data_IF_383021837763
#
_entry.id   IF_383021837763
#
_cell.length_a   1.000
_cell.length_b   1.000
_cell.length_c   1.000
_cell.angle_alpha   90.00
_cell.angle_beta   90.00
_cell.angle_gamma   90.00
#
_symmetry.space_group_name_H-M   'P 1'
#
loop_
_entity.id
_entity.type
_entity.pdbx_description
1 polymer ?
#
# COMPACT_ATOMS: atom_id res chain seq x y z
N UNK A 1 -18.07 13.76 -6.30
CA UNK A 1 -17.17 12.66 -7.00
C UNK A 1 -17.44 11.21 -7.07
N UNK A 2 -17.33 10.29 -7.90
CA UNK A 2 -17.54 9.03 -7.56
C UNK A 2 -16.08 8.74 -7.79
N UNK A 3 -15.89 7.18 -7.41
CA UNK A 3 -14.58 6.75 -6.77
C UNK A 3 -14.12 6.51 -8.76
N UNK A 4 -14.99 6.50 -10.05
CA UNK A 4 -14.47 6.63 -11.06
C UNK A 4 -13.94 8.21 -11.00
N UNK A 5 -15.14 8.71 -11.12
CA UNK A 5 -14.08 10.44 -11.71
C UNK A 5 -12.80 10.46 -11.03
N UNK A 6 -12.86 10.26 -9.54
CA UNK A 6 -11.50 10.08 -8.97
C UNK A 6 -10.09 9.68 -9.75
N UNK A 7 -10.32 8.61 -10.16
CA UNK A 7 -9.63 7.61 -10.58
C UNK A 7 -9.23 8.22 -12.18
N UNK A 8 -10.26 8.55 -13.06
CA UNK A 8 -10.07 9.51 -14.43
C UNK A 8 -9.52 10.63 -14.33
N UNK A 9 -9.44 11.55 -13.22
CA UNK A 9 -8.31 12.48 -12.84
C UNK A 9 -7.31 12.28 -12.34
N UNK A 10 -6.77 11.26 -11.34
CA UNK A 10 -5.70 10.94 -10.88
C UNK A 10 -4.82 10.40 -11.57
N UNK A 11 -5.25 9.38 -12.53
CA UNK A 11 -4.97 8.01 -13.52
C UNK A 11 -3.76 9.52 -14.95
N UNK A 12 -4.45 10.22 -15.09
CA UNK A 12 -3.68 11.47 -15.49
C UNK A 12 -2.75 12.06 -15.45
N UNK A 13 -2.94 12.31 -14.20
CA UNK A 13 -2.35 13.45 -13.12
C UNK A 13 -0.46 12.39 -12.94
N UNK A 14 -1.12 11.18 -12.76
CA UNK A 14 0.08 10.50 -12.13
C UNK A 14 0.88 9.96 -13.49
N UNK A 15 -0.04 9.43 -14.62
CA UNK A 15 0.83 9.35 -16.44
C UNK A 15 1.38 10.43 -16.21
N UNK A 16 1.37 11.77 -16.67
CA UNK A 16 1.99 12.83 -16.61
C UNK A 16 3.55 12.97 -15.73
N UNK A 17 3.35 12.99 -14.25
CA UNK A 17 4.19 13.38 -13.67
C UNK A 17 5.08 12.29 -13.71
N UNK A 18 4.82 10.82 -13.61
CA UNK A 18 5.97 9.85 -14.02
C UNK A 18 6.71 9.50 -14.93
N UNK A 19 5.62 10.11 -16.20
CA UNK A 19 6.25 10.44 -17.38
C UNK A 19 7.84 11.35 -17.24
N UNK A 20 7.41 12.44 -16.90
CA UNK A 20 8.80 12.97 -16.22
C UNK A 20 9.45 12.99 -15.34
N UNK A 21 8.68 11.75 -14.66
CA UNK A 21 10.13 11.44 -13.94
C UNK A 21 11.04 10.23 -14.25
N UNK A 22 10.26 9.56 -15.27
CA UNK A 22 10.90 8.49 -16.19
C UNK A 22 12.06 9.16 -17.40
N UNK A 23 11.34 10.18 -17.41
CA UNK A 23 12.24 10.93 -18.27
C UNK A 23 13.88 11.73 -17.79
N UNK A 24 13.58 12.33 -16.76
CA UNK A 24 14.34 13.46 -15.92
C UNK A 24 14.77 12.62 -14.84
N UNK A 25 14.62 11.46 -14.07
CA UNK A 25 15.21 10.83 -12.57
C UNK A 25 14.69 9.49 -12.71
N UNK A 26 15.18 8.56 -14.06
CA UNK A 26 14.74 7.28 -14.20
C UNK A 26 15.19 6.47 -12.83
N UNK A 27 16.52 6.67 -12.04
CA UNK A 27 16.92 5.95 -11.17
C UNK A 27 16.27 6.05 -9.67
N UNK A 28 15.65 7.26 -9.53
CA UNK A 28 14.90 7.77 -8.60
C UNK A 28 14.32 6.67 -7.94
N UNK A 29 14.11 6.48 -6.19
CA UNK A 29 12.57 5.65 -5.83
C UNK A 29 11.23 6.40 -6.43
N UNK A 30 10.20 6.07 -6.42
CA UNK A 30 8.90 6.73 -6.57
C UNK A 30 8.16 6.29 -5.97
N UNK A 31 7.54 6.83 -5.11
CA UNK A 31 6.60 6.33 -4.37
C UNK A 31 4.88 7.16 -4.21
N UNK A 32 4.57 6.57 -4.90
CA UNK A 32 3.03 7.07 -5.50
C UNK A 32 1.82 7.10 -4.01
N UNK A 33 1.81 8.33 -3.90
CA UNK A 33 0.57 8.11 -2.73
C UNK A 33 -0.68 8.43 -3.57
N UNK A 34 -0.76 8.61 -4.58
CA UNK A 34 -2.25 9.08 -5.53
C UNK A 34 -2.89 8.20 -5.74
N UNK A 35 -4.29 8.72 -5.32
CA UNK A 35 -5.58 7.37 -4.65
C UNK A 35 -5.85 7.15 -6.62
N UNK A 36 -6.84 5.89 -6.52
CA UNK A 36 -6.28 4.91 -6.45
C UNK A 36 -5.03 4.15 -6.31
N UNK A 37 -4.23 3.71 -5.38
CA UNK A 37 -3.16 3.03 -5.27
C UNK A 37 -3.05 1.59 -6.27
N UNK A 38 -4.42 1.29 -5.78
CA UNK A 38 -3.97 -0.38 -6.98
C UNK A 38 -4.05 -0.24 -8.35
N UNK A 39 -4.29 1.32 -8.84
CA UNK A 39 -4.70 1.34 -10.54
C UNK A 39 -3.56 1.97 -10.45
N UNK A 40 -3.12 3.33 -9.76
CA UNK A 40 -1.54 4.34 -10.30
C UNK A 40 -0.64 3.92 -10.22
N UNK A 41 -0.07 2.36 -9.07
CA UNK A 41 1.16 1.88 -9.46
C UNK A 41 1.26 0.88 -10.83
N UNK A 42 -0.24 0.44 -11.49
CA UNK A 42 0.12 -0.70 -12.35
C UNK A 42 0.44 0.95 -13.78
N UNK A 43 -0.29 2.16 -13.66
CA UNK A 43 -0.19 3.22 -14.36
C UNK A 43 1.15 3.69 -14.60
N UNK A 44 1.85 4.30 -13.72
CA UNK A 44 3.19 4.22 -12.96
C UNK A 44 4.50 3.49 -14.07
N UNK A 45 4.20 1.89 -13.70
CA UNK A 45 4.97 1.22 -14.24
C UNK A 45 4.54 1.35 -15.68
N UNK A 46 3.28 0.74 -16.45
CA UNK A 46 3.39 0.72 -17.39
C UNK A 46 3.84 2.34 -18.32
N UNK A 47 3.83 3.40 -17.69
CA UNK A 47 4.62 4.63 -18.16
C UNK A 47 6.02 4.55 -18.27
N UNK A 48 6.45 3.98 -17.25
CA UNK A 48 8.06 3.81 -16.98
C UNK A 48 8.88 3.00 -17.72
N UNK A 49 7.69 1.61 -18.42
CA UNK A 49 8.17 0.54 -19.47
C UNK A 49 7.52 1.48 -20.85
N UNK A 50 6.95 2.44 -21.21
CA UNK A 50 6.79 3.31 -22.32
C UNK A 50 8.16 3.84 -22.34
N UNK A 51 9.01 4.29 -21.58
CA UNK A 51 9.98 5.07 -21.33
C UNK A 51 11.08 3.86 -21.44
N UNK A 52 11.40 3.01 -21.29
CA UNK A 52 12.74 2.17 -21.08
C UNK A 52 13.07 2.53 -19.71
N UNK A 53 12.57 2.53 -18.80
CA UNK A 53 13.40 3.30 -17.69
C UNK A 53 12.53 2.15 -16.43
N UNK A 54 12.11 1.37 -16.78
CA UNK A 54 11.44 0.59 -16.12
C UNK A 54 12.28 -0.28 -14.94
N UNK A 55 12.35 -0.21 -13.89
CA UNK A 55 13.13 -1.17 -12.46
C UNK A 55 11.96 -1.37 -11.22
N UNK A 56 11.50 -2.66 -11.22
CA UNK A 56 10.51 -3.09 -10.72
C UNK A 56 10.61 -2.77 -8.85
N UNK A 57 12.23 -2.50 -8.59
CA UNK A 57 12.72 -2.66 -7.30
C UNK A 57 12.54 -0.71 -6.75
N UNK A 58 11.80 -0.20 -7.53
CA UNK A 58 12.18 1.32 -7.16
C UNK A 58 10.53 2.01 -7.47
N UNK A 59 9.59 1.50 -7.53
CA UNK A 59 8.25 1.78 -7.41
C UNK A 59 7.53 1.63 -6.82
N UNK A 60 6.93 1.92 -5.71
CA UNK A 60 6.39 1.86 -4.46
C UNK A 60 4.83 2.56 -4.46
N UNK A 61 3.63 2.01 -4.36
CA UNK A 61 2.63 2.42 -3.48
C UNK A 61 2.35 2.29 -2.18
N UNK A 62 2.47 3.14 -1.52
CA UNK A 62 2.61 3.86 -0.15
C UNK A 62 1.39 3.30 0.00
N UNK A 63 1.22 2.15 0.96
CA UNK A 63 -0.06 1.62 2.02
C UNK A 63 0.75 1.88 3.58
N UNK A 64 1.90 2.65 4.01
CA UNK A 64 2.37 3.07 5.20
C UNK A 64 0.82 3.46 6.34
N UNK A 65 -0.31 4.26 5.91
CA UNK A 65 -1.25 4.75 6.44
C UNK A 65 -1.90 3.34 7.22
N UNK A 66 -1.95 2.32 6.01
CA UNK A 66 -2.88 1.07 6.77
C UNK A 66 -2.17 0.64 8.01
N UNK A 67 -0.82 0.65 7.75
CA UNK A 67 -0.07 -0.01 8.88
C UNK A 67 -0.23 1.02 10.18
N UNK A 68 0.08 2.15 9.92
CA UNK A 68 -0.16 2.86 11.16
C UNK A 68 -1.45 3.02 11.69
N UNK A 69 -2.78 2.58 10.97
CA UNK A 69 -3.88 2.75 11.35
C UNK A 69 -3.85 1.43 12.03
N UNK A 70 -3.40 0.23 11.74
CA UNK A 70 -3.41 -0.99 12.85
C UNK A 70 -2.54 -1.38 13.56
N UNK A 71 -1.78 -0.32 13.75
CA UNK A 71 -0.52 -0.35 15.05
C UNK A 71 -1.88 0.58 15.98
N UNK A 72 -1.85 1.99 15.37
CA UNK A 72 -2.88 2.84 16.40
C UNK A 72 -3.92 1.67 17.36
N UNK A 73 -4.58 0.98 16.33
CA UNK A 73 -5.95 0.51 16.81
C UNK A 73 -5.98 -1.10 17.12
N UNK A 74 -4.61 -1.73 16.86
CA UNK A 74 -4.40 -2.58 18.08
C UNK A 74 -4.01 -2.56 19.55
N UNK A 75 -3.67 -1.23 19.34
CA UNK A 75 -2.63 -0.40 20.50
C UNK A 75 -3.31 -0.29 21.69
N UNK A 76 -4.86 0.24 21.32
CA UNK A 76 -5.74 1.20 22.14
C UNK A 76 -6.69 -0.18 21.99
N UNK A 77 -6.84 -1.10 21.73
CA UNK A 77 -7.47 -2.07 22.18
C UNK A 77 -6.59 -2.96 23.03
N UNK A 78 -5.52 -3.28 23.27
CA UNK A 78 -4.95 -3.68 24.04
C UNK A 78 -3.82 -3.06 24.98
N UNK A 79 -4.23 -2.13 25.49
CA UNK A 79 -3.45 -0.84 25.99
C UNK A 79 -2.17 -1.29 25.90
N UNK A 80 -1.45 -0.79 24.54
CA UNK A 80 -0.45 -0.78 24.51
C UNK A 80 0.33 0.19 24.14
N UNK A 81 1.47 0.99 24.20
CA UNK A 81 2.32 1.68 23.25
C UNK A 81 2.08 1.71 21.77
N UNK A 82 1.13 2.75 21.09
CA UNK A 82 1.32 1.65 19.21
C UNK A 82 2.90 2.19 18.79
N UNK A 83 3.66 2.68 19.38
CA UNK A 83 5.31 2.55 18.80
C UNK A 83 6.01 1.50 18.95
N UNK A 84 5.12 0.36 19.76
CA UNK A 84 5.62 -0.61 20.55
C UNK A 84 5.24 -2.26 19.48
N UNK A 85 3.78 -1.23 18.91
CA UNK A 85 3.16 -2.36 18.14
C UNK A 85 3.54 -2.53 16.47
N UNK A 86 3.73 -3.20 15.90
CA UNK A 86 4.20 -3.98 14.84
C UNK A 86 2.93 -5.10 13.89
N UNK A 87 1.83 -4.32 12.74
CA UNK A 87 1.29 -5.53 12.31
C UNK A 87 0.91 -5.01 10.71
N UNK A 88 2.03 -6.13 10.56
CA UNK A 88 1.89 -6.20 8.84
C UNK A 88 0.51 -6.01 8.14
N UNK A 89 0.32 -5.23 7.46
CA UNK A 89 -0.71 -5.09 6.16
C UNK A 89 -0.71 -5.44 4.97
N UNK A 90 -0.97 -6.46 4.39
CA UNK A 90 -0.72 -7.14 2.82
C UNK A 90 -2.04 -6.74 1.82
N UNK A 91 -1.95 -7.17 0.98
CA UNK A 91 -3.09 -6.99 -0.23
C UNK A 91 -2.89 -5.49 -1.17
N UNK A 92 -3.59 -4.93 -0.71
CA UNK A 92 -4.10 -3.12 -1.73
C UNK A 92 -4.09 -2.50 -0.79
N UNK A 93 -4.63 -1.37 -1.15
CA UNK A 93 -5.19 0.67 -0.15
C UNK A 93 -6.69 0.75 -0.54
N UNK A 94 -7.31 -0.38 -0.35
CA UNK A 94 -8.99 0.19 -1.00
C UNK A 94 -9.97 -1.22 -0.56
N UNK A 95 -10.87 -0.96 0.49
CA UNK A 95 -11.40 -1.76 1.55
C UNK A 95 -11.03 -3.22 1.87
N UNK A 96 -11.66 -4.08 1.48
CA UNK A 96 -11.40 -5.23 1.27
C UNK A 96 -10.12 -5.92 0.86
N UNK A 97 -9.54 -5.14 0.25
CA UNK A 97 -7.92 -5.39 -0.38
C UNK A 97 -6.71 -5.03 0.76
N UNK A 98 -7.61 -4.42 2.18
CA UNK A 98 -6.48 -4.26 2.78
C UNK A 98 -6.32 -5.41 4.04
N UNK A 99 -5.44 -6.39 3.92
CA UNK A 99 -5.29 -7.72 4.46
C UNK A 99 -4.52 -7.02 5.74
N UNK A 100 -5.10 -6.76 7.01
CA UNK A 100 -4.30 -6.71 8.22
C UNK A 100 -3.83 -8.05 8.76
N UNK A 101 -2.65 -8.47 8.74
CA UNK A 101 -1.91 -9.87 9.34
C UNK A 101 -1.89 -9.70 11.00
N UNK A 102 -2.86 -9.81 11.58
CA UNK A 102 -2.91 -9.51 12.92
C UNK A 102 -2.66 -10.91 13.76
N UNK A 103 -2.53 -11.74 13.01
CA UNK A 103 -1.93 -12.84 13.44
C UNK A 103 -0.04 -12.97 13.36
N UNK A 104 0.26 -12.29 13.02
CA UNK A 104 1.48 -11.99 12.59
C UNK A 104 1.75 -10.52 13.58
N UNK A 105 1.14 -9.98 14.05
CA UNK A 105 1.70 -8.82 14.98
C UNK A 105 2.58 -9.21 16.17
N UNK A 106 3.29 -8.07 15.72
CA UNK A 106 4.17 -7.77 17.31
C UNK A 106 3.83 -6.57 18.34
N UNK A 107 3.97 -7.05 19.29
CA UNK A 107 4.05 -8.40 20.50
C UNK A 107 2.72 -9.24 19.90
N UNK A 108 2.90 -10.56 20.32
CA UNK A 108 1.74 -11.32 19.83
C UNK A 108 0.38 -11.20 20.47
N UNK A 109 -0.65 -10.40 19.67
CA UNK A 109 -1.98 -10.25 20.55
C UNK A 109 -2.93 -11.58 20.40
N UNK A 110 -3.64 -12.00 20.98
CA UNK A 110 -4.45 -13.14 20.75
C UNK A 110 -5.89 -12.10 21.18
N UNK A 111 -6.60 -12.14 19.72
CA UNK A 111 -8.28 -11.41 19.90
C UNK A 111 -9.30 -12.71 19.54
N UNK A 112 -10.45 -12.45 20.44
CA UNK A 112 -11.44 -13.45 20.18
C UNK A 112 -12.23 -12.94 18.62
N UNK A 113 -12.59 -14.06 17.97
CA UNK A 113 -13.24 -13.52 16.54
C UNK A 113 -13.65 -12.25 16.51
N UNK A 114 -14.81 -11.89 16.83
CA UNK A 114 -15.84 -11.06 17.01
C UNK A 114 -15.05 -9.49 17.02
N UNK A 115 -13.89 -9.78 18.12
CA UNK A 115 -13.04 -8.28 18.37
C UNK A 115 -11.95 -8.89 16.71
N UNK A 116 -11.69 -9.40 16.21
CA UNK A 116 -11.08 -9.40 15.34
C UNK A 116 -11.24 -8.87 13.97
N UNK A 117 -12.75 -9.66 13.69
CA UNK A 117 -13.33 -9.00 12.66
C UNK A 117 -13.37 -7.77 12.77
N UNK A 118 -14.00 -7.23 13.95
CA UNK A 118 -14.29 -5.84 14.27
C UNK A 118 -13.15 -4.70 13.91
N UNK A 119 -11.81 -5.12 14.69
CA UNK A 119 -11.03 -4.05 14.47
C UNK A 119 -10.50 -4.52 12.53
N UNK A 120 -10.43 -5.58 11.93
CA UNK A 120 -10.13 -5.59 10.92
C UNK A 120 -11.21 -4.93 9.80
N UNK A 121 -12.28 -5.12 10.11
CA UNK A 121 -13.20 -4.43 9.87
C UNK A 121 -13.00 -2.44 9.33
N UNK A 122 -12.62 -2.15 10.83
CA UNK A 122 -12.42 -0.88 11.15
C UNK A 122 -10.84 -0.43 9.65
N UNK A 123 -10.03 -1.18 10.43
CA UNK A 123 -8.49 -0.86 9.76
C UNK A 123 -8.91 -0.36 8.37
N UNK A 124 -9.96 -1.64 7.40
CA UNK A 124 -10.51 -1.04 5.81
C UNK A 124 -11.10 0.08 5.32
N UNK A 125 -12.07 0.28 6.63
CA UNK A 125 -13.19 1.19 6.75
C UNK A 125 -12.51 2.74 6.84
N UNK A 126 -11.58 2.59 7.92
CA UNK A 126 -10.62 3.87 8.58
C UNK A 126 -10.58 5.51 7.22
N UNK A 127 -10.16 4.73 6.09
CA UNK A 127 -10.25 5.83 5.34
C UNK A 127 -11.74 6.87 4.89
N UNK A 128 -12.35 5.32 5.15
CA UNK A 128 -14.04 6.14 4.90
C UNK A 128 -14.66 7.08 6.50
N UNK A 129 -14.06 6.39 7.16
CA UNK A 129 -14.24 7.05 8.81
C UNK A 129 -13.92 8.41 8.67
N UNK A 130 -12.51 8.67 8.13
CA UNK A 130 -12.17 10.27 8.21
C UNK A 130 -12.94 11.06 6.96
N UNK A 131 -12.87 10.60 6.32
CA UNK A 131 -13.77 11.71 5.28
C UNK A 131 -15.51 11.94 6.10
N UNK A 132 -15.80 10.80 6.71
CA UNK A 132 -16.92 10.83 7.08
C UNK A 132 -17.07 12.18 7.88
N UNK A 133 -16.05 12.28 9.13
CA UNK A 133 -15.68 12.96 10.10
C UNK A 133 -15.48 14.53 9.63
N UNK A 134 -14.95 13.96 8.58
CA UNK A 134 -14.56 15.68 7.88
C UNK A 134 -15.93 16.07 6.67
N UNK A 135 -16.87 15.43 7.08
CA UNK A 135 -18.07 15.81 6.25
C UNK A 135 -17.68 16.08 4.99
N UNK A 136 -17.18 15.58 4.54
CA UNK A 136 -16.90 15.37 2.79
C UNK A 136 -15.58 16.43 2.40
N UNK A 137 -15.23 17.03 3.33
CA UNK A 137 -14.02 18.63 2.98
C UNK A 137 -13.13 17.98 2.84
N UNK A 138 -12.86 16.67 2.37
CA UNK A 138 -11.39 15.70 2.28
C UNK A 138 -11.64 14.46 3.25
N UNK A 139 -10.06 13.61 2.67
CA UNK A 139 -9.92 12.49 3.49
C UNK A 139 -8.74 12.82 4.43
N UNK A 140 -7.67 11.96 4.42
CA UNK A 140 -6.95 11.79 5.74
C UNK A 140 -5.67 12.88 5.01
N UNK A 141 -4.86 13.56 5.84
CA UNK A 141 -4.09 14.73 5.34
C UNK A 141 -2.49 14.39 6.24
N UNK A 142 -2.96 14.90 7.64
CA UNK A 142 -1.94 14.82 8.54
C UNK A 142 -1.50 13.67 9.20
N UNK A 143 -2.26 12.67 9.20
CA UNK A 143 -1.99 11.05 9.17
C UNK A 143 -1.36 10.56 7.91
N UNK A 144 -1.48 10.79 7.21
CA UNK A 144 -1.45 10.57 5.44
C UNK A 144 -0.04 11.12 5.32
N UNK A 145 0.53 12.37 5.68
CA UNK A 145 1.91 13.37 5.59
C UNK A 145 2.83 12.61 6.47
N UNK A 146 2.08 11.67 7.90
CA UNK A 146 3.41 11.34 8.87
C UNK A 146 3.69 9.98 8.04
N UNK A 147 2.73 9.06 7.44
CA UNK A 147 2.98 7.84 6.99
C UNK A 147 3.53 7.90 5.80
N UNK A 148 3.35 8.61 4.91
CA UNK A 148 4.32 9.24 3.84
C UNK A 148 5.87 9.31 3.99
N UNK A 149 5.76 10.84 5.16
CA UNK A 149 7.02 10.76 6.00
C UNK A 149 7.93 9.48 6.54
N UNK A 150 7.71 9.02 7.14
CA UNK A 150 7.43 7.61 7.85
C UNK A 150 8.55 6.61 6.55
N UNK A 151 7.45 6.49 5.79
CA UNK A 151 8.00 5.57 4.35
C UNK A 151 9.36 5.91 3.73
N UNK A 152 9.32 7.23 3.54
CA UNK A 152 10.63 8.02 2.47
C UNK A 152 11.75 7.95 3.93
N UNK A 153 11.39 8.13 5.13
CA UNK A 153 12.65 7.65 5.85
C UNK A 153 12.93 6.53 5.81
N UNK A 154 12.44 5.80 6.12
CA UNK A 154 13.15 4.13 6.21
C UNK A 154 13.31 3.75 4.81
N UNK A 155 12.96 4.30 3.74
CA UNK A 155 13.74 4.10 2.27
C UNK A 155 15.27 4.97 2.11
N UNK A 156 15.06 6.06 3.07
CA UNK A 156 16.36 6.72 2.73
C UNK A 156 17.32 6.07 3.98
N UNK A 157 16.99 5.78 5.14
CA UNK A 157 18.08 5.47 5.87
C UNK A 157 18.46 3.42 5.20
N UNK A 158 17.68 3.30 4.42
CA UNK A 158 18.07 1.72 3.72
C UNK A 158 18.99 2.28 2.30
N UNK A 159 18.81 3.53 1.73
CA UNK A 159 19.77 4.09 0.94
C UNK A 159 21.02 4.33 1.57
N UNK A 160 21.20 4.76 2.58
CA UNK A 160 22.28 5.23 3.32
C UNK A 160 23.16 3.47 3.70
N UNK A 161 22.57 2.55 4.02
CA UNK A 161 22.79 1.49 4.30
C UNK A 161 22.77 1.03 5.59
N UNK A 162 21.48 1.52 6.50
CA UNK A 162 21.18 0.91 7.50
C UNK A 162 20.54 -0.78 7.18
N UNK A 163 20.65 -1.53 8.18
CA UNK A 163 20.57 -3.21 7.44
C UNK A 163 19.31 -3.42 7.99
N UNK A 164 18.17 -4.47 8.14
CA UNK A 164 16.90 -4.97 8.59
C UNK A 164 15.83 -3.83 8.35
N UNK A 165 15.71 -2.51 7.45
CA UNK A 165 14.59 -1.93 6.99
C UNK A 165 13.92 -2.38 6.53
N UNK A 166 12.67 -2.54 7.15
CA UNK A 166 11.33 -3.46 6.54
C UNK A 166 10.28 -2.59 6.35
N UNK A 167 9.58 -2.18 5.14
CA UNK A 167 8.25 -2.17 5.34
C UNK A 167 7.34 -2.56 4.59
N UNK A 168 5.76 -2.27 4.45
CA UNK A 168 5.04 -2.42 3.24
C UNK A 168 4.74 -1.63 2.48
N UNK A 169 4.83 -1.96 1.39
CA UNK A 169 4.39 -1.55 0.37
C UNK A 169 3.63 -2.14 -0.93
N UNK A 170 2.91 -1.66 -1.75
CA UNK A 170 2.30 -2.11 -3.08
C UNK A 170 2.98 -1.99 -4.06
N UNK A 171 3.88 -3.33 -4.61
CA UNK A 171 5.29 -3.19 -5.52
C UNK A 171 4.67 -4.72 -6.75
N UNK A 172 4.98 -4.56 -7.35
CA UNK A 172 5.06 -5.43 -8.68
C UNK A 172 5.55 -6.58 -7.83
N UNK A 173 4.74 -7.96 -7.84
CA UNK A 173 4.85 -9.34 -6.76
C UNK A 173 4.20 -10.54 -7.65
N UNK A 174 5.28 -11.11 -7.05
CA UNK A 174 4.97 -12.78 -7.33
C UNK A 174 3.82 -13.58 -6.67
N UNK A 175 3.69 -13.05 -5.24
CA UNK A 175 3.66 -13.39 -3.96
C UNK A 175 2.02 -14.02 -4.03
N UNK A 176 1.08 -13.48 -4.77
CA UNK A 176 -0.39 -13.97 -5.44
C UNK A 176 -0.39 -14.13 -6.34
N UNK A 177 -1.89 -14.15 -6.80
CA UNK A 177 -2.61 -14.20 -8.31
C UNK A 177 -2.47 -13.30 -8.79
N UNK A 178 -2.09 -12.04 -8.49
CA UNK A 178 -2.18 -10.71 -8.96
C UNK A 178 -0.85 -9.94 -8.98
N UNK A 179 -0.58 -8.97 -10.58
CA UNK A 179 0.54 -8.68 -10.98
C UNK A 179 1.34 -7.77 -9.77
N UNK A 180 0.56 -7.05 -8.99
CA UNK A 180 0.80 -6.35 -8.12
C UNK A 180 0.05 -6.37 -6.49
N UNK A 181 1.04 -6.21 -5.54
CA UNK A 181 0.63 -6.72 -4.56
C UNK A 181 1.26 -5.49 -3.40
N UNK A 182 1.01 -5.65 -2.33
CA UNK A 182 1.32 -5.46 -0.95
C UNK A 182 1.76 -6.21 -0.45
N UNK A 183 3.05 -6.47 0.73
CA UNK A 183 3.57 -7.65 1.31
C UNK A 183 5.21 -6.76 1.67
N UNK A 184 5.55 -7.39 3.08
CA UNK A 184 6.71 -6.91 3.63
C UNK A 184 7.95 -6.81 3.10
N UNK A 185 8.17 -5.95 2.71
CA UNK A 185 9.89 -5.58 1.80
C UNK A 185 10.93 -5.64 2.55
N UNK A 186 12.01 -5.77 2.63
CA UNK A 186 13.51 -5.73 2.84
C UNK A 186 13.56 -4.66 1.61
N UNK A 187 13.88 -3.61 2.43
CA UNK A 187 14.53 -2.44 1.39
C UNK A 187 16.18 -2.29 2.11
N UNK A 188 16.84 -2.03 0.62
CA UNK A 188 18.20 -1.73 0.74
C UNK A 188 18.81 -0.26 -0.59
N UNK A 189 19.58 -0.70 -0.52
CA UNK A 189 20.50 0.95 -1.02
C UNK A 189 20.12 0.68 -2.77
N UNK A 190 19.15 -0.13 -3.75
CA UNK A 190 18.88 -0.02 -4.38
C UNK A 190 17.33 -0.60 -4.39
N UNK A 191 16.41 -0.04 -3.32
CA UNK A 191 15.26 0.03 -3.30
C UNK A 191 14.82 -1.27 -2.86
N UNK A 192 13.75 -1.90 -3.56
CA UNK A 192 13.59 -3.62 -2.81
C UNK A 192 15.04 -4.20 -2.91
N UNK A 193 15.43 -4.83 -1.76
CA UNK A 193 16.35 -5.93 -1.54
C UNK A 193 15.25 -7.50 -1.70
N UNK A 194 14.88 -7.53 -1.01
CA UNK A 194 14.35 -8.79 -1.17
C UNK A 194 12.21 -8.50 -0.43
N UNK A 195 11.66 -9.54 -1.67
CA UNK A 195 10.23 -9.65 -1.01
C UNK A 195 10.16 -10.44 -0.03
N UNK A 196 9.49 -10.47 1.21
CA UNK A 196 9.58 -11.03 2.51
C UNK A 196 8.07 -12.19 2.01
N UNK A 197 7.38 -11.71 1.50
CA UNK A 197 5.91 -12.67 1.20
C UNK A 197 5.01 -12.50 2.19
N UNK A 198 3.67 -13.20 2.15
CA UNK A 198 2.76 -13.36 2.99
C UNK A 198 2.83 -13.55 4.07
N UNK A 199 4.02 -15.02 4.22
CA UNK A 199 4.74 -15.68 5.76
C UNK A 199 3.54 -16.85 5.67
N UNK A 200 3.52 -16.94 7.05
CA UNK A 200 2.40 -17.72 7.82
C UNK A 200 0.94 -16.79 8.10
N UNK A 201 -0.03 -17.86 7.61
CA UNK A 201 -1.10 -16.32 8.27
C UNK A 201 -2.26 -17.47 8.28
N UNK A 202 -3.31 -16.93 9.24
CA UNK A 202 -4.38 -18.04 9.79
C UNK A 202 -5.66 -17.85 8.44
N UNK A 203 -6.48 -19.48 8.81
CA UNK A 203 -7.18 -19.07 7.73
C UNK A 203 -8.21 -17.79 7.65
N UNK A 204 -8.60 -16.98 8.69
CA UNK A 204 -9.48 -15.88 8.31
C UNK A 204 -8.79 -15.01 7.34
N UNK A 205 -7.30 -14.99 7.67
CA UNK A 205 -6.50 -13.91 6.74
C UNK A 205 -6.27 -14.60 4.99
N UNK A 206 -6.36 -16.19 5.19
CA UNK A 206 -6.03 -16.52 3.84
C UNK A 206 -7.55 -16.54 3.10
N UNK A 207 -8.95 -16.54 3.71
CA UNK A 207 -10.17 -15.82 2.93
C UNK A 207 -10.25 -14.79 2.67
N UNK A 208 -10.06 -13.67 3.43
CA UNK A 208 -9.14 -12.41 2.94
C UNK A 208 -8.61 -12.06 1.62
N UNK A 209 -7.60 -12.60 1.79
CA UNK A 209 -7.03 -12.67 0.39
C UNK A 209 -7.55 -13.34 -0.91
N UNK A 210 -8.34 -14.24 -0.68
CA UNK A 210 -8.72 -14.79 -1.76
C UNK A 210 -10.13 -13.70 -2.16
N UNK A 211 -10.81 -13.18 -1.12
CA UNK A 211 -11.40 -11.98 -1.26
C UNK A 211 -11.17 -11.09 -2.18
N UNK A 212 -9.76 -10.51 -1.43
CA UNK A 212 -9.45 -9.64 -2.22
C UNK A 212 -8.98 -9.71 -4.02
N UNK A 213 -8.29 -10.52 -4.42
CA UNK A 213 -7.79 -10.87 -5.24
C UNK A 213 -8.44 -10.48 -6.49
N UNK A 214 -9.79 -10.81 -6.45
CA UNK A 214 -10.52 -10.50 -7.73
C UNK A 214 -10.72 -8.87 -8.04
N UNK A 215 -10.54 -8.39 -7.33
CA UNK A 215 -10.83 -6.52 -7.14
C UNK A 215 -9.39 -5.98 -7.34
N UNK A 216 -8.30 -6.82 -6.80
CA UNK A 216 -7.16 -6.51 -7.24
C UNK A 216 -6.93 -6.36 -8.40
N UNK A 217 -7.43 -7.62 -9.19
CA UNK A 217 -6.97 -8.17 -11.02
C UNK A 217 -7.77 -6.88 -11.32
N UNK A 218 -8.68 -6.86 -10.86
CA UNK A 218 -9.81 -5.68 -11.71
C UNK A 218 -8.96 -3.74 -11.50
N UNK A 219 -8.59 -3.57 -10.45
CA UNK A 219 -8.02 -2.36 -10.13
C UNK A 219 -6.45 -2.26 -10.78
N UNK A 220 -6.16 -3.51 -11.11
CA UNK A 220 -4.53 -3.36 -11.90
C UNK A 220 -5.19 -3.40 -13.25
N UNK A 221 -6.06 -4.17 -13.70
CA UNK A 221 -6.06 -4.34 -14.93
C UNK A 221 -6.76 -2.45 -15.92
N UNK A 222 -7.33 -2.02 -14.94
CA UNK A 222 -8.40 -0.58 -15.08
C UNK A 222 -6.77 0.04 -14.90
N UNK A 223 -5.97 0.08 -14.40
CA UNK A 223 -4.64 1.04 -14.20
C UNK A 223 -3.76 0.96 -15.78
N UNK A 224 -3.26 -0.74 -15.99
CA UNK A 224 -2.56 -0.88 -17.48
C UNK A 224 -3.42 -0.51 -18.46
N UNK A 225 -4.35 -0.67 -18.39
CA UNK A 225 -5.70 -0.68 -19.86
C UNK A 225 -5.95 1.28 -19.76
N UNK A 226 -5.68 1.93 -18.84
CA UNK A 226 -5.58 3.16 -19.28
C UNK A 226 -4.24 3.90 -20.08
N UNK A 227 -3.28 2.64 -20.03
CA UNK A 227 -1.98 3.17 -20.47
C UNK A 227 -1.87 3.14 -21.51
N UNK A 228 -2.53 2.01 -22.25
CA UNK A 228 -2.41 1.54 -23.10
C UNK A 228 -3.56 1.77 -23.99
N UNK A 229 -4.47 2.77 -23.61
CA UNK A 229 -5.46 3.74 -24.62
C UNK A 229 -4.84 5.15 -25.02
N UNK A 230 -3.96 5.28 -23.82
CA UNK A 230 -3.62 6.69 -24.07
C UNK A 230 -2.59 6.91 -24.95
N UNK A 231 -3.23 7.71 -26.21
CA UNK A 231 -2.41 7.97 -27.45
C UNK A 231 -1.13 8.91 -27.06
#
# INVERSE_FOLDING_TARGET
MTRDDLFNTNASIVATLTAACAQHCPEAMICIISNPVNSTIPIATEVFKKHGAYNPNKIFGVTTLDIVRANTFIAELKGLDPARVNVPVIGGHAGKTIIPLISQCTPKVDLPQDQLTAVTGRIQEAGTEVVKAKAGAGSATLSMAYAGARFVFSLVDAMNGKEGVVECSFVKSQEADCAYFSTPLLLGKKGIEKNLGIGKISPFEEKMIAEAIPELQASIKKGEEFVKNMK
#
